data_IF_939510268187
#
_entry.id   IF_939510268187
#
_cell.length_a   1.000
_cell.length_b   1.000
_cell.length_c   1.000
_cell.angle_alpha   90.00
_cell.angle_beta   90.00
_cell.angle_gamma   90.00
#
_symmetry.space_group_name_H-M   'P 1'
#
loop_
_entity.id
_entity.type
_entity.pdbx_description
1 polymer ?
#
# COMPACT_ATOMS: atom_id res chain seq x y z
N UNK A 1 -36.97 11.47 -9.84
CA UNK A 1 -36.24 11.48 -10.63
C UNK A 1 -34.96 10.72 -10.11
N UNK A 2 -35.13 10.24 -9.38
CA UNK A 2 -33.91 9.51 -8.20
C UNK A 2 -33.26 8.76 -9.42
N UNK A 3 -32.22 9.41 -9.12
CA UNK A 3 -30.76 9.07 -9.59
C UNK A 3 -30.17 7.97 -8.87
N UNK A 4 -30.41 6.56 -9.66
CA UNK A 4 -29.95 5.34 -8.86
C UNK A 4 -28.67 5.21 -9.36
N UNK A 5 -27.27 5.95 -8.12
CA UNK A 5 -26.21 5.59 -7.72
C UNK A 5 -26.19 4.36 -7.38
N UNK A 6 -25.70 3.31 -8.53
CA UNK A 6 -25.21 2.35 -8.27
C UNK A 6 -23.96 2.28 -7.36
N UNK A 7 -23.71 3.29 -7.19
CA UNK A 7 -22.32 2.91 -6.09
C UNK A 7 -22.07 2.04 -4.94
N UNK A 8 -21.75 0.43 -6.14
CA UNK A 8 -21.15 -0.73 -5.41
C UNK A 8 -19.81 -0.13 -5.06
N UNK A 9 -19.59 0.89 -4.29
CA UNK A 9 -18.07 1.33 -4.12
C UNK A 9 -18.03 0.78 -2.63
N UNK A 10 -17.16 -0.12 -2.81
CA UNK A 10 -16.30 -0.42 -1.17
C UNK A 10 -15.41 0.72 -0.97
N UNK A 11 -15.33 1.07 0.47
CA UNK A 11 -14.41 2.09 0.39
C UNK A 11 -14.12 1.61 1.85
N UNK A 12 -12.57 1.93 1.79
CA UNK A 12 -11.82 2.02 3.08
C UNK A 12 -11.31 3.37 3.32
N UNK A 13 -11.88 4.03 4.57
CA UNK A 13 -10.84 5.03 5.08
C UNK A 13 -9.67 5.04 6.12
N UNK A 14 -8.91 5.81 5.98
CA UNK A 14 -7.67 5.83 6.67
C UNK A 14 -7.74 6.83 7.56
N UNK A 15 -7.84 6.70 9.18
CA UNK A 15 -7.92 7.93 9.93
C UNK A 15 -6.47 7.77 10.05
N UNK A 16 -6.09 9.14 10.38
CA UNK A 16 -4.42 9.52 10.85
C UNK A 16 -4.64 10.41 12.23
N UNK A 17 -3.72 10.79 12.59
CA UNK A 17 -3.35 12.07 13.80
C UNK A 17 -2.60 12.68 13.60
N UNK A 18 -2.67 13.89 13.28
CA UNK A 18 -1.35 14.97 12.71
C UNK A 18 -0.27 14.68 13.73
N UNK A 19 0.87 14.14 12.85
CA UNK A 19 2.29 14.14 14.15
C UNK A 19 2.33 12.73 14.32
N UNK A 20 1.69 12.16 14.58
CA UNK A 20 1.55 10.37 14.95
C UNK A 20 1.27 9.31 13.73
N UNK A 21 2.37 8.66 14.17
CA UNK A 21 2.60 7.56 12.81
C UNK A 21 1.40 6.19 13.00
N UNK A 22 0.77 6.33 14.24
CA UNK A 22 -0.44 5.33 13.85
C UNK A 22 -1.23 5.53 13.61
N UNK A 23 -2.27 4.75 12.97
CA UNK A 23 -3.65 5.00 12.17
C UNK A 23 -4.45 3.80 12.53
N UNK A 24 -5.45 4.06 11.98
CA UNK A 24 -6.87 3.17 11.29
C UNK A 24 -7.27 2.42 10.24
N UNK A 25 -7.78 1.52 9.75
CA UNK A 25 -8.57 1.63 8.36
C UNK A 25 -9.73 1.22 8.74
N UNK A 26 -10.25 1.66 8.61
CA UNK A 26 -11.94 1.36 8.64
C UNK A 26 -12.86 0.74 7.25
N UNK A 27 -13.07 -0.99 6.90
CA UNK A 27 -13.59 -0.87 5.86
C UNK A 27 -15.55 -0.64 5.78
N UNK A 28 -16.23 0.25 4.72
CA UNK A 28 -17.34 0.12 4.31
C UNK A 28 -17.34 -0.31 3.13
N UNK A 29 -18.94 -1.38 3.05
CA UNK A 29 -19.07 -1.92 2.58
C UNK A 29 -21.03 -2.44 2.20
N UNK A 30 -21.56 -1.97 1.22
CA UNK A 30 -23.14 -2.21 0.84
C UNK A 30 -23.85 -3.69 1.36
N UNK A 31 -22.73 -4.56 1.43
CA UNK A 31 -23.30 -6.29 1.96
C UNK A 31 -22.71 -6.87 2.58
N UNK A 32 -21.81 -6.31 3.60
CA UNK A 32 -21.20 -7.16 4.65
C UNK A 32 -21.82 -6.77 6.06
N UNK A 33 -21.89 -7.93 6.85
CA UNK A 33 -22.25 -8.03 8.12
C UNK A 33 -21.49 -6.64 9.02
N UNK A 34 -22.22 -6.06 9.58
CA UNK A 34 -21.54 -4.27 10.34
C UNK A 34 -20.25 -4.69 11.19
N UNK A 35 -19.65 -5.94 10.57
CA UNK A 35 -18.08 -6.53 11.73
C UNK A 35 -17.48 -5.85 11.19
N UNK A 36 -16.80 -4.71 11.67
CA UNK A 36 -15.89 -3.34 11.46
C UNK A 36 -14.59 -4.43 11.09
N UNK A 37 -14.55 -4.73 10.27
CA UNK A 37 -12.72 -4.80 9.84
C UNK A 37 -12.14 -3.54 10.42
N UNK A 38 -11.83 -3.45 11.78
CA UNK A 38 -10.66 -2.55 11.69
C UNK A 38 -9.66 -2.91 12.10
N UNK A 39 -8.19 -2.05 11.13
CA UNK A 39 -7.00 -2.86 11.41
C UNK A 39 -6.30 -1.14 11.83
N UNK A 40 -5.09 -1.46 13.12
CA UNK A 40 -5.02 -0.49 13.63
C UNK A 40 -3.21 -1.16 13.21
N UNK A 41 -2.28 0.25 12.84
CA UNK A 41 -1.37 0.28 11.78
C UNK A 41 -0.64 1.18 12.19
N UNK A 42 0.65 0.95 12.40
CA UNK A 42 1.68 2.13 12.88
C UNK A 42 2.69 2.45 11.00
N UNK A 43 2.25 3.56 10.85
CA UNK A 43 3.02 3.91 9.39
C UNK A 43 4.66 3.47 9.06
N UNK A 44 5.22 3.47 10.45
CA UNK A 44 6.60 3.47 10.42
C UNK A 44 6.99 1.74 10.18
N UNK A 45 6.23 1.15 10.95
CA UNK A 45 6.35 -0.71 10.96
C UNK A 45 6.01 -1.34 9.81
N UNK A 46 4.83 -0.15 9.27
CA UNK A 46 4.61 -1.09 8.00
C UNK A 46 4.95 -0.53 6.69
N UNK A 47 5.82 0.64 6.39
CA UNK A 47 6.80 0.60 5.51
C UNK A 47 8.33 0.09 5.88
N UNK A 48 8.44 -0.30 6.91
CA UNK A 48 9.67 -1.13 6.85
C UNK A 48 9.44 -2.68 6.24
N UNK A 49 8.08 -2.86 7.05
CA UNK A 49 7.65 -3.88 6.22
C UNK A 49 7.30 -4.60 5.19
N UNK A 50 6.71 -3.26 4.25
CA UNK A 50 6.73 -3.26 2.82
C UNK A 50 8.24 -3.49 2.20
N UNK A 51 8.56 -2.69 2.78
CA UNK A 51 10.12 -2.61 2.36
C UNK A 51 10.67 -4.38 2.00
N UNK A 52 10.79 -4.62 3.38
CA UNK A 52 11.56 -5.50 3.64
C UNK A 52 10.81 -7.11 2.97
N UNK A 53 9.74 -7.02 2.62
CA UNK A 53 8.96 -8.20 1.93
C UNK A 53 9.12 -8.43 0.32
N UNK A 54 9.35 -9.93 0.68
CA UNK A 54 10.10 -10.29 -1.16
C UNK A 54 8.81 -10.95 -1.72
N UNK A 55 8.22 -9.41 -2.48
CA UNK A 55 7.64 -9.96 -3.38
C UNK A 55 7.77 -11.04 -4.76
N UNK A 56 9.25 -11.76 -4.58
CA UNK A 56 9.30 -13.00 -5.59
C UNK A 56 7.99 -13.62 -4.88
N UNK A 57 7.63 -13.98 -3.93
CA UNK A 57 6.55 -14.85 -3.06
C UNK A 57 5.40 -14.77 -3.91
N UNK A 58 4.99 -13.46 -5.15
CA UNK A 58 3.76 -13.58 -5.93
C UNK A 58 4.35 -13.86 -7.45
N UNK A 59 5.83 -13.92 -7.59
CA UNK A 59 5.85 -13.99 -9.16
C UNK A 59 5.02 -15.06 -9.79
N UNK A 60 4.92 -15.96 -9.14
CA UNK A 60 4.52 -16.91 -10.21
C UNK A 60 3.02 -16.66 -10.32
N UNK A 61 1.90 -16.30 -9.42
CA UNK A 61 0.81 -15.95 -9.62
C UNK A 61 0.71 -14.71 -10.76
N UNK A 62 1.46 -13.52 -10.17
CA UNK A 62 1.62 -12.57 -11.13
C UNK A 62 1.97 -13.01 -12.47
N UNK A 63 3.26 -13.91 -13.21
CA UNK A 63 2.77 -14.44 -14.12
C UNK A 63 1.85 -15.00 -14.97
N UNK A 64 0.96 -16.20 -13.96
CA UNK A 64 0.02 -16.55 -14.58
C UNK A 64 -1.44 -15.69 -14.75
N UNK A 65 -1.80 -15.12 -14.40
CA UNK A 65 -2.24 -13.76 -14.14
C UNK A 65 -2.03 -12.57 -15.18
N UNK A 66 -0.55 -12.61 -15.76
CA UNK A 66 -0.47 -11.26 -16.69
C UNK A 66 -0.71 -12.72 -18.26
N UNK A 67 -0.52 -13.86 -18.01
CA UNK A 67 -1.13 -15.00 -19.36
C UNK A 67 -2.30 -15.05 -19.75
N UNK A 68 -3.41 -14.80 -18.37
CA UNK A 68 -5.18 -14.89 -18.37
C UNK A 68 -5.42 -13.42 -19.22
N UNK A 69 -4.38 -12.15 -18.68
CA UNK A 69 -4.67 -10.99 -19.29
C UNK A 69 -4.69 -10.87 -20.60
N UNK A 70 -3.48 -11.07 -21.07
CA UNK A 70 -3.37 -11.34 -22.53
C UNK A 70 -4.11 -12.17 -23.33
N UNK A 71 -4.18 -13.11 -22.86
CA UNK A 71 -5.29 -13.96 -23.47
C UNK A 71 -6.71 -13.20 -23.70
N UNK A 72 -7.36 -12.79 -22.84
CA UNK A 72 -8.60 -11.82 -22.75
C UNK A 72 -8.14 -10.38 -23.95
N UNK A 73 -7.32 -10.18 -23.64
CA UNK A 73 -6.98 -8.92 -24.68
C UNK A 73 -6.73 -9.23 -25.89
N UNK A 74 -6.64 -10.55 -26.14
CA UNK A 74 -6.00 -10.97 -27.85
C UNK A 74 -7.62 -11.82 -28.03
N UNK A 75 -8.17 -12.05 -27.23
CA UNK A 75 -9.99 -13.07 -27.51
C UNK A 75 -10.44 -12.81 -26.98
N UNK A 76 -12.15 -13.24 -27.58
CA UNK A 76 -13.13 -12.18 -26.77
C UNK A 76 -13.43 -12.97 -25.64
N UNK A 77 -13.10 -11.70 -24.81
CA UNK A 77 -13.54 -11.86 -23.09
C UNK A 77 -14.16 -13.03 -22.54
N UNK A 78 -14.40 -14.52 -21.77
CA UNK A 78 -15.20 -14.90 -21.94
C UNK A 78 -15.67 -15.03 -20.09
N UNK A 79 -16.20 -15.35 -19.52
CA UNK A 79 -16.90 -14.80 -17.81
C UNK A 79 -15.73 -15.98 -16.89
N UNK A 80 -15.68 -17.42 -17.96
CA UNK A 80 -14.64 -17.94 -17.38
C UNK A 80 -13.24 -17.63 -16.94
N UNK A 81 -12.61 -17.03 -18.26
CA UNK A 81 -11.32 -16.09 -18.09
C UNK A 81 -11.53 -14.90 -17.13
N UNK A 82 -12.76 -14.33 -17.05
CA UNK A 82 -12.64 -13.42 -16.31
C UNK A 82 -12.59 -14.19 -14.56
N UNK A 83 -13.04 -14.94 -14.20
CA UNK A 83 -13.22 -16.12 -13.25
C UNK A 83 -11.86 -16.29 -12.97
N UNK A 84 -10.99 -17.26 -13.85
CA UNK A 84 -10.09 -17.63 -13.55
C UNK A 84 -8.86 -16.18 -13.15
N UNK A 85 -8.72 -14.95 -14.05
CA UNK A 85 -8.66 -13.97 -13.52
C UNK A 85 -8.32 -13.49 -12.19
N UNK A 86 -9.74 -13.25 -11.93
CA UNK A 86 -9.93 -12.93 -10.27
C UNK A 86 -9.42 -13.92 -9.43
N UNK A 87 -9.87 -15.03 -9.44
CA UNK A 87 -9.20 -16.12 -8.73
C UNK A 87 -7.22 -15.88 -8.74
N UNK A 88 -6.90 -15.79 -9.46
CA UNK A 88 -5.49 -15.79 -9.67
C UNK A 88 -4.87 -14.33 -8.74
N UNK A 89 -5.59 -13.16 -8.93
CA UNK A 89 -5.36 -12.40 -8.20
C UNK A 89 -5.83 -11.98 -6.88
N UNK A 90 -7.00 -12.74 -6.37
CA UNK A 90 -7.26 -13.36 -4.77
C UNK A 90 -6.03 -13.94 -4.07
N UNK A 91 -5.22 -15.45 -5.48
CA UNK A 91 -4.16 -16.03 -4.52
C UNK A 91 -2.82 -14.72 -4.00
N UNK A 92 -3.02 -13.91 -5.45
CA UNK A 92 -1.82 -12.90 -4.73
C UNK A 92 -2.33 -11.71 -3.62
N UNK A 93 -3.17 -11.87 -3.14
CA UNK A 93 -3.89 -11.14 -2.17
C UNK A 93 -3.48 -12.05 -0.65
N UNK A 94 -3.73 -13.44 -0.97
CA UNK A 94 -3.58 -14.15 0.29
C UNK A 94 -2.18 -14.35 0.33
N UNK A 95 -1.42 -14.54 -0.49
CA UNK A 95 0.15 -14.60 -0.32
C UNK A 95 0.75 -13.29 0.88
N UNK A 96 0.06 -12.43 0.41
CA UNK A 96 0.44 -11.25 1.10
C UNK A 96 0.17 -10.88 2.29
N UNK A 97 -1.23 -11.36 2.35
CA UNK A 97 -2.17 -11.02 3.70
C UNK A 97 -1.30 -10.70 5.33
N UNK A 98 -0.74 -11.83 5.60
CA UNK A 98 -0.18 -12.44 6.82
C UNK A 98 1.24 -11.02 7.24
N UNK A 99 1.98 -10.63 5.89
CA UNK A 99 2.99 -9.64 6.29
C UNK A 99 2.28 -8.18 5.62
N UNK A 100 1.67 -8.17 4.86
CA UNK A 100 0.54 -6.72 4.30
C UNK A 100 -0.35 -6.90 4.50
N UNK A 101 -1.29 -6.86 5.58
CA UNK A 101 -2.78 -7.53 5.86
C UNK A 101 -3.68 -6.45 5.29
N UNK A 102 -3.51 -5.08 5.42
CA UNK A 102 -4.22 -3.55 4.50
C UNK A 102 -4.02 -4.03 2.90
N UNK A 103 -3.09 -3.89 2.57
CA UNK A 103 -2.45 -4.48 1.19
C UNK A 103 -3.26 -5.56 0.40
N UNK A 104 -3.23 -6.63 0.95
CA UNK A 104 -4.26 -7.64 0.77
C UNK A 104 -5.93 -7.71 0.81
N UNK A 105 -6.16 -6.80 1.81
CA UNK A 105 -7.84 -5.97 2.34
C UNK A 105 -8.08 -5.49 0.92
N UNK A 106 -6.95 -4.63 0.41
CA UNK A 106 -7.23 -3.04 -0.34
C UNK A 106 -7.45 -4.41 -1.96
N UNK A 107 -6.94 -5.27 -2.47
CA UNK A 107 -6.70 -6.40 -3.19
C UNK A 107 -7.67 -6.77 -3.52
N UNK A 108 -8.24 -7.28 -2.63
CA UNK A 108 -9.71 -8.41 -2.57
C UNK A 108 -10.66 -7.86 -3.05
N UNK A 109 -10.50 -6.69 -2.37
CA UNK A 109 -12.33 -5.45 -2.57
C UNK A 109 -12.22 -5.40 -3.92
N UNK A 110 -10.93 -5.14 -4.66
CA UNK A 110 -11.29 -5.07 -6.12
C UNK A 110 -11.17 -6.75 -7.19
N UNK A 111 -11.39 -7.98 -6.42
CA UNK A 111 -11.76 -9.05 -7.01
C UNK A 111 -12.80 -9.22 -6.93
N UNK A 112 -13.70 -8.76 -5.59
CA UNK A 112 -14.84 -9.22 -5.17
C UNK A 112 -16.10 -9.03 -6.31
N UNK A 113 -15.90 -7.46 -6.71
CA UNK A 113 -16.67 -7.31 -7.57
C UNK A 113 -16.95 -7.62 -9.28
N UNK A 114 -18.59 -8.22 -8.83
CA UNK A 114 -19.35 -9.19 -10.05
C UNK A 114 -19.65 -8.08 -11.19
N UNK A 115 -18.81 -8.28 -12.44
CA UNK A 115 -19.30 -7.03 -13.38
C UNK A 115 -20.37 -7.79 -14.31
N UNK A 116 -21.50 -7.03 -14.62
CA UNK A 116 -22.22 -7.18 -15.53
C UNK A 116 -22.27 -7.82 -17.10
N UNK A 117 -21.18 -6.65 -17.64
CA UNK A 117 -20.99 -6.46 -19.06
C UNK A 117 -19.24 -6.74 -19.30
N UNK A 118 -19.42 -7.47 -20.56
CA UNK A 118 -17.65 -7.66 -20.99
C UNK A 118 -16.62 -6.11 -21.16
N UNK A 119 -17.23 -5.32 -21.21
CA UNK A 119 -16.48 -3.69 -20.85
C UNK A 119 -15.84 -3.30 -19.43
N UNK A 120 -17.13 -3.71 -18.83
CA UNK A 120 -16.71 -3.43 -17.04
C UNK A 120 -15.81 -4.64 -16.98
N UNK A 121 -16.08 -6.04 -17.18
CA UNK A 121 -15.20 -6.85 -16.95
C UNK A 121 -13.81 -6.66 -17.49
N UNK A 122 -13.66 -6.14 -18.61
CA UNK A 122 -12.03 -5.40 -19.36
C UNK A 122 -11.48 -4.47 -18.45
N UNK A 123 -11.94 -3.53 -18.01
CA UNK A 123 -11.94 -2.32 -17.43
C UNK A 123 -11.29 -2.75 -15.94
N UNK A 124 -11.94 -3.74 -15.15
CA UNK A 124 -11.87 -3.32 -14.11
C UNK A 124 -10.62 -4.86 -14.19
N UNK A 125 -10.44 -5.59 -15.24
CA UNK A 125 -9.49 -6.42 -15.15
C UNK A 125 -7.86 -5.07 -15.23
N UNK A 126 -8.05 -4.29 -15.91
CA UNK A 126 -7.35 -3.14 -16.10
C UNK A 126 -6.55 -2.63 -14.81
N UNK A 127 -7.93 -1.98 -14.05
CA UNK A 127 -7.58 -1.58 -12.97
C UNK A 127 -7.07 -2.79 -11.41
N UNK A 128 -7.45 -4.10 -11.84
CA UNK A 128 -7.07 -4.89 -10.59
C UNK A 128 -5.55 -5.02 -11.06
N UNK A 129 -5.46 -5.54 -12.34
CA UNK A 129 -3.95 -5.45 -12.95
C UNK A 129 -2.68 -4.56 -12.25
N UNK A 130 -3.24 -3.41 -12.81
CA UNK A 130 -2.55 -1.74 -11.63
C UNK A 130 -2.87 -1.83 -10.76
N UNK A 131 -3.35 -2.42 -9.46
CA UNK A 131 -3.18 -2.50 -8.44
C UNK A 131 -2.06 -3.40 -7.77
N UNK A 132 -2.02 -4.12 -8.63
CA UNK A 132 -0.91 -5.30 -8.60
C UNK A 132 0.41 -5.41 -8.81
N UNK A 133 0.31 -4.31 -10.03
CA UNK A 133 1.88 -3.84 -10.79
C UNK A 133 1.99 -2.52 -9.57
N UNK A 134 1.57 -1.34 -9.35
CA UNK A 134 1.63 -0.94 -8.69
C UNK A 134 2.48 -1.43 -7.20
N UNK A 135 2.58 -2.34 -6.40
CA UNK A 135 2.57 -3.35 -5.51
C UNK A 135 4.06 -3.01 -5.42
N UNK A 136 4.71 -3.02 -7.05
CA UNK A 136 6.13 -3.39 -6.96
C UNK A 136 6.54 -2.38 -7.46
N UNK A 137 5.99 -1.15 -8.26
CA UNK A 137 6.52 0.12 -8.94
C UNK A 137 6.63 0.93 -7.57
N UNK A 138 5.73 0.99 -6.99
CA UNK A 138 6.04 1.53 -5.41
C UNK A 138 7.20 1.59 -4.76
N UNK A 139 7.42 0.08 -4.34
CA UNK A 139 8.50 0.07 -3.78
C UNK A 139 9.83 0.33 -4.49
N UNK A 140 10.23 0.09 -5.45
CA UNK A 140 11.50 0.82 -5.86
C UNK A 140 11.29 2.31 -5.53
N UNK A 141 10.41 3.20 -6.01
CA UNK A 141 10.23 4.11 -5.72
C UNK A 141 10.78 4.79 -4.78
N UNK A 142 9.73 4.06 -3.47
CA UNK A 142 9.92 4.54 -2.04
C UNK A 142 11.68 4.28 -1.42
N UNK A 143 11.98 3.11 -1.91
CA UNK A 143 13.71 2.55 -1.68
C UNK A 143 14.27 3.60 -2.39
N UNK A 144 14.47 4.19 -3.64
CA UNK A 144 15.18 5.53 -3.54
C UNK A 144 14.74 6.66 -2.91
N UNK A 145 13.53 7.02 -2.30
CA UNK A 145 13.32 7.90 -1.68
C UNK A 145 13.79 8.02 -0.43
N UNK A 146 14.35 6.94 0.25
CA UNK A 146 14.24 6.35 1.92
C UNK A 146 16.25 6.71 1.48
N UNK A 147 16.21 5.76 0.52
CA UNK A 147 17.86 6.08 0.51
C UNK A 147 18.49 7.31 0.82
N UNK A 148 18.01 8.42 -0.33
CA UNK A 148 18.21 10.03 -0.46
C UNK A 148 17.94 10.41 1.19
N UNK A 149 16.92 10.04 1.74
CA UNK A 149 16.30 10.33 3.32
C UNK A 149 17.47 10.13 4.25
N UNK A 150 18.26 8.67 4.02
CA UNK A 150 19.34 8.45 5.14
C UNK A 150 20.27 8.83 4.68
N UNK A 151 20.99 9.72 3.31
CA UNK A 151 21.79 9.88 3.41
C UNK A 151 22.06 11.84 3.66
N UNK A 152 20.92 12.31 3.29
CA UNK A 152 21.04 13.44 3.79
C UNK A 152 20.79 13.89 5.52
N UNK A 153 20.00 12.84 6.38
CA UNK A 153 20.39 12.75 7.82
C UNK A 153 21.92 12.38 8.80
N UNK A 154 22.59 12.08 7.18
CA UNK A 154 24.06 11.84 7.50
C UNK A 154 24.97 12.82 7.38
N UNK A 155 24.02 13.69 6.42
CA UNK A 155 24.98 15.16 6.03
C UNK A 155 24.15 16.03 5.96
N UNK A 156 23.93 16.42 6.97
CA UNK A 156 22.80 17.89 7.99
C UNK A 156 23.57 18.56 7.75
N UNK A 157 24.72 19.21 7.03
CA UNK A 157 24.85 20.89 6.18
C UNK A 157 24.43 20.73 5.03
N UNK A 158 23.21 20.12 4.41
CA UNK A 158 23.10 20.85 3.27
C UNK A 158 21.38 20.07 2.64
N UNK A 159 20.81 20.62 3.41
CA UNK A 159 18.77 20.72 3.66
C UNK A 159 18.63 20.86 2.17
N UNK A 160 18.85 19.89 0.87
CA UNK A 160 17.93 19.85 -0.72
C UNK A 160 16.26 19.89 0.02
N UNK A 161 15.75 20.56 -0.59
CA UNK A 161 14.44 20.13 -0.78
C UNK A 161 13.99 19.04 -1.65
N UNK A 162 13.52 18.13 -0.63
CA UNK A 162 12.81 16.63 -1.68
C UNK A 162 12.60 16.53 -2.40
N UNK A 163 13.29 15.87 -3.83
CA UNK A 163 12.55 15.93 -5.32
C UNK A 163 11.41 15.25 -5.24
N UNK A 164 11.19 13.90 -4.29
CA UNK A 164 10.72 13.10 -4.44
C UNK A 164 8.79 13.29 -3.82
N UNK A 165 8.97 14.63 -2.93
CA UNK A 165 7.67 14.95 -2.48
C UNK A 165 6.57 15.32 -3.52
N UNK A 166 7.16 16.24 -4.69
CA UNK A 166 6.55 16.56 -5.96
C UNK A 166 5.75 15.29 -6.60
N UNK A 167 6.34 14.51 -6.68
CA UNK A 167 5.74 12.88 -7.01
C UNK A 167 4.47 12.25 -6.08
N UNK A 168 4.92 12.48 -4.68
CA UNK A 168 3.84 12.24 -3.70
C UNK A 168 3.34 13.29 -3.47
N UNK A 169 3.15 14.27 -3.56
CA UNK A 169 2.22 15.34 -3.41
C UNK A 169 0.75 15.07 -4.43
N UNK A 170 1.23 14.70 -5.50
CA UNK A 170 -0.14 15.17 -6.65
C UNK A 170 -0.98 13.64 -6.43
N UNK A 171 -0.91 12.91 -5.18
CA UNK A 171 -2.07 11.93 -4.47
C UNK A 171 -3.60 12.66 -4.47
N UNK A 172 -4.22 13.04 -5.59
CA UNK A 172 -5.68 13.40 -5.27
C UNK A 172 -6.49 12.56 -4.38
N UNK A 173 -6.05 12.65 -3.02
CA UNK A 173 -7.04 11.67 -2.04
C UNK A 173 -8.61 13.05 -1.30
N UNK A 174 -9.72 12.21 -1.84
CA UNK A 174 -10.57 12.85 -0.61
C UNK A 174 -10.52 12.77 0.69
N UNK A 175 -10.21 14.09 1.64
CA UNK A 175 -9.59 14.21 3.16
C UNK A 175 -10.83 14.67 3.52
N UNK A 176 -11.42 14.05 5.12
CA UNK A 176 -11.87 14.80 6.08
C UNK A 176 -10.91 15.28 6.75
N UNK A 177 -11.09 16.32 7.57
CA UNK A 177 -10.27 17.11 8.30
C UNK A 177 -11.19 17.58 9.74
N UNK A 178 -10.73 16.79 11.22
CA UNK A 178 -11.49 17.11 12.57
C UNK A 178 -10.63 17.69 13.35
N UNK A 179 -10.83 18.33 14.27
CA UNK A 179 -10.51 19.15 15.42
C UNK A 179 -11.19 18.03 16.44
N UNK A 180 -10.27 17.35 17.15
CA UNK A 180 -10.77 16.63 18.34
C UNK A 180 -10.20 16.29 19.69
N UNK A 181 -10.59 17.04 21.06
CA UNK A 181 -9.83 16.63 21.88
C UNK A 181 -8.48 17.63 21.70
N UNK A 182 -8.19 18.88 21.25
CA UNK A 182 -6.90 18.69 20.91
C UNK A 182 -6.09 19.12 19.81
N UNK A 183 -6.22 17.66 19.07
CA UNK A 183 -5.64 16.87 17.97
C UNK A 183 -6.55 17.31 16.89
N UNK A 184 -5.49 17.29 15.41
CA UNK A 184 -6.30 17.25 14.05
C UNK A 184 -6.02 16.05 13.57
N UNK A 185 -7.46 15.31 13.07
CA UNK A 185 -7.57 13.86 12.32
C UNK A 185 -7.68 14.31 10.97
N UNK A 186 -7.38 13.72 10.78
CA UNK A 186 -7.57 13.31 9.27
C UNK A 186 -8.03 11.98 8.62
N UNK A 187 -9.21 12.03 7.99
CA UNK A 187 -9.87 10.78 7.07
C UNK A 187 -9.91 11.10 6.23
N UNK A 188 -9.01 9.71 5.06
CA UNK A 188 -8.70 10.10 3.96
C UNK A 188 -9.74 8.73 3.48
N UNK A 189 -10.10 9.14 2.00
CA UNK A 189 -10.57 7.67 0.85
C UNK A 189 -9.50 6.99 0.61
N UNK A 190 -9.41 5.81 0.58
CA UNK A 190 -8.33 4.86 -0.05
C UNK A 190 -9.34 3.94 -0.91
N UNK A 191 -9.19 4.25 -2.37
CA UNK A 191 -9.85 3.55 -3.39
C UNK A 191 -8.68 3.13 -4.28
N UNK A 192 -7.28 2.78 -3.70
CA UNK A 192 -6.33 2.01 -4.37
C UNK A 192 -5.19 1.38 -3.66
N UNK A 193 -4.39 0.90 -4.35
CA UNK A 193 -2.81 0.60 -3.86
C UNK A 193 -2.11 1.96 -3.66
N UNK A 194 -1.95 2.66 -4.79
CA UNK A 194 -1.06 3.73 -4.93
C UNK A 194 -1.48 4.53 -3.74
N UNK A 195 -2.69 4.82 -3.39
CA UNK A 195 -3.22 5.72 -2.40
C UNK A 195 -2.92 5.82 -0.83
N UNK A 196 -3.55 4.64 -1.02
CA UNK A 196 -2.99 3.81 -0.01
C UNK A 196 -1.46 3.80 0.80
N UNK A 197 -0.62 3.70 -0.12
CA UNK A 197 0.61 3.98 -0.01
C UNK A 197 1.46 4.83 0.24
N UNK A 198 1.03 5.93 -0.53
CA UNK A 198 1.08 7.28 -0.29
C UNK A 198 0.60 8.20 0.55
N UNK A 199 -0.33 7.61 1.30
CA UNK A 199 -0.98 8.18 2.26
C UNK A 199 0.07 7.80 3.66
N UNK A 200 0.39 6.63 3.37
CA UNK A 200 1.24 5.76 4.35
C UNK A 200 2.76 6.52 4.77
N UNK A 201 3.18 6.51 3.29
CA UNK A 201 4.33 7.35 3.15
C UNK A 201 4.68 8.44 3.86
N UNK A 202 3.32 9.50 3.25
CA UNK A 202 3.40 10.50 4.09
C UNK A 202 3.14 10.91 5.33
N UNK A 203 2.62 10.03 5.79
CA UNK A 203 2.20 9.72 7.75
C UNK A 203 3.61 9.53 7.89
N UNK A 204 3.95 8.38 7.53
CA UNK A 204 6.01 8.11 7.69
C UNK A 204 6.30 9.09 8.40
N UNK A 205 6.75 10.09 6.71
CA UNK A 205 7.67 11.53 6.97
C UNK A 205 7.27 12.39 7.78
N UNK A 206 5.73 13.00 7.76
CA UNK A 206 5.42 14.11 8.60
C UNK A 206 5.77 13.68 10.05
N UNK A 207 5.76 12.18 10.35
CA UNK A 207 6.35 11.84 11.74
C UNK A 207 7.78 12.37 11.89
N UNK A 208 8.92 13.09 10.62
CA UNK A 208 10.48 13.11 10.84
C UNK A 208 10.76 12.00 11.52
N UNK A 209 10.49 10.74 11.00
CA UNK A 209 11.26 9.85 11.56
C UNK A 209 12.87 10.00 11.41
N UNK A 210 13.67 8.97 11.94
CA UNK A 210 15.48 9.19 11.64
C UNK A 210 15.25 7.78 11.19
N UNK A 211 16.25 7.66 9.42
CA UNK A 211 16.16 6.59 8.98
C UNK A 211 17.28 6.32 8.93
N UNK A 212 18.04 4.94 8.93
CA UNK A 212 19.21 4.29 8.55
C UNK A 212 19.33 3.22 7.94
N UNK A 213 20.27 3.11 7.15
CA UNK A 213 20.60 1.85 5.95
C UNK A 213 21.51 0.85 7.11
N UNK A 214 21.28 -0.26 7.14
CA UNK A 214 22.10 -1.57 8.14
C UNK A 214 23.45 -1.96 6.83
N UNK A 215 24.27 -1.05 7.62
CA UNK A 215 25.81 -1.87 6.83
C UNK A 215 25.87 -3.02 6.17
N UNK A 216 25.22 -3.96 7.67
CA UNK A 216 25.23 -5.59 7.41
C UNK A 216 24.55 -5.78 6.50
N UNK A 217 23.07 -5.99 6.70
CA UNK A 217 22.04 -6.41 5.68
C UNK A 217 21.62 -5.29 4.77
N UNK A 218 22.43 -4.49 4.54
CA UNK A 218 21.36 -3.51 3.71
C UNK A 218 20.32 -2.86 3.77
N UNK A 219 19.21 -3.41 4.84
CA UNK A 219 18.03 -2.92 5.14
C UNK A 219 17.63 -1.69 5.70
N UNK A 220 16.54 -1.19 5.72
CA UNK A 220 15.96 0.49 6.02
C UNK A 220 15.59 -0.25 7.34
N UNK A 221 16.15 0.66 8.43
CA UNK A 221 15.94 0.63 9.89
C UNK A 221 15.02 1.79 10.71
N UNK A 222 14.39 2.43 11.73
CA UNK A 222 14.53 3.39 12.02
C UNK A 222 15.65 3.11 13.63
N UNK A 223 16.08 4.06 13.45
CA UNK A 223 17.16 4.11 14.79
C UNK A 223 16.51 3.99 16.20
N UNK A 224 16.77 3.36 17.16
CA UNK A 224 16.38 4.01 18.55
C UNK A 224 17.00 5.01 19.48
N UNK A 225 18.28 5.43 19.00
CA UNK A 225 18.71 6.16 19.70
C UNK A 225 18.70 7.55 18.47
N UNK A 226 19.44 8.90 19.12
CA UNK A 226 19.28 9.89 18.68
C UNK A 226 21.22 9.88 18.13
N UNK A 227 21.86 8.97 18.83
CA UNK A 227 23.52 8.59 18.07
C UNK A 227 23.09 7.92 16.65
N UNK A 228 24.53 8.15 16.06
CA UNK A 228 24.72 7.39 14.43
C UNK A 228 24.79 5.67 14.68
N UNK A 229 23.61 5.31 14.05
CA UNK A 229 23.32 3.75 14.70
C UNK A 229 23.75 3.64 13.33
N UNK A 230 24.93 2.35 12.94
CA UNK A 230 25.33 2.01 11.80
C UNK A 230 24.26 0.06 11.71
N UNK A 231 23.86 -0.21 12.22
CA UNK A 231 23.42 -1.51 12.14
C UNK A 231 22.02 -1.66 13.03
N UNK A 232 21.29 -2.40 12.41
CA UNK A 232 19.86 -3.14 12.74
C UNK A 232 20.06 -3.85 13.59
N UNK A 233 18.74 -4.02 14.52
CA UNK A 233 18.61 -5.16 15.65
C UNK A 233 18.30 -6.35 15.19
N UNK A 234 18.15 -6.83 13.95
CA UNK A 234 17.52 -8.00 12.64
C UNK A 234 18.85 -9.19 13.65
N UNK A 235 17.88 -10.33 14.04
CA UNK A 235 18.83 -11.22 14.33
C UNK A 235 19.36 -11.94 13.30
N UNK A 236 20.65 -12.12 12.61
CA UNK A 236 20.59 -12.93 11.37
C UNK A 236 20.41 -14.26 11.24
N UNK A 237 19.91 -14.90 10.84
CA UNK A 237 19.32 -16.31 10.70
C UNK A 237 20.90 -17.12 11.33
N UNK A 238 22.25 -16.94 10.87
CA UNK A 238 23.20 -17.72 11.38
C UNK A 238 23.83 -17.78 12.55
N UNK A 239 23.18 -17.10 13.97
CA UNK A 239 22.96 -17.52 14.90
C UNK A 239 24.43 -17.47 15.64
N UNK A 240 25.39 -16.70 15.07
CA UNK A 240 26.74 -16.44 15.60
C UNK A 240 27.00 -14.96 16.11
N UNK A 241 27.02 -14.99 17.37
CA UNK A 241 26.76 -13.33 17.97
C UNK A 241 28.75 -13.02 17.85
#
# INVERSE_FOLDING_TARGET
>A
MEEYFTEQCFSLYMKIVQGKPDYTVNYHGFNYPKDKLEYKGNACDDIMTYLDYDFRAIQVSRKRLREIYNEIKNSNATEGLFNDFCSEARTIAEIIKDDLPVLSQVLSVFTENVYQTSDDMISSMDEIWYQIDTLTYVKSNLTETLTWLADEQLNSENRRELPVLDSLADFNAKVNIEYVNGEIHYTYLVDNVERFLNILIYTYISTKPRIAVCHYCNKFFVPKTNRRTLYCDRITATGND
#
